data_IF_203818642534
#
_entry.id   IF_203818642534
#
_cell.length_a   1.000
_cell.length_b   1.000
_cell.length_c   1.000
_cell.angle_alpha   90.00
_cell.angle_beta   90.00
_cell.angle_gamma   90.00
#
_symmetry.space_group_name_H-M   'P 1'
#
loop_
_entity.id
_entity.type
_entity.pdbx_description
1 polymer ?
#
# COMPACT_ATOMS: atom_id res chain seq x y z
N UNK A 1 -19.18 19.69 -13.91
CA UNK A 1 -19.13 19.54 -15.31
C UNK A 1 -19.33 17.82 -14.98
N UNK A 2 -20.37 16.87 -15.48
CA UNK A 2 -21.09 15.67 -15.05
C UNK A 2 -19.96 14.65 -16.37
N UNK A 3 -20.04 13.25 -16.09
CA UNK A 3 -19.23 12.56 -17.24
C UNK A 3 -20.34 12.85 -18.43
N UNK A 4 -21.32 12.52 -18.53
CA UNK A 4 -22.25 12.94 -19.56
C UNK A 4 -22.50 14.20 -20.33
N UNK A 5 -21.79 15.48 -19.88
CA UNK A 5 -21.77 16.22 -20.50
C UNK A 5 -21.43 16.46 -21.69
N UNK A 6 -21.76 17.65 -22.75
CA UNK A 6 -22.16 17.41 -24.52
C UNK A 6 -23.00 15.78 -25.05
N UNK A 7 -23.16 14.86 -23.66
CA UNK A 7 -23.48 13.59 -24.27
C UNK A 7 -25.22 13.56 -23.72
N UNK A 8 -25.38 14.31 -22.58
CA UNK A 8 -27.00 13.87 -22.29
C UNK A 8 -27.40 14.77 -20.85
N UNK A 9 -28.75 14.09 -20.18
CA UNK A 9 -28.81 14.56 -18.99
C UNK A 9 -28.04 13.57 -18.09
N UNK A 10 -27.33 13.94 -17.13
CA UNK A 10 -26.96 13.22 -16.14
C UNK A 10 -28.16 12.19 -15.11
N UNK A 11 -28.18 10.90 -14.90
CA UNK A 11 -28.34 10.35 -13.56
C UNK A 11 -28.41 10.12 -12.48
N UNK A 12 -28.44 9.99 -11.48
CA UNK A 12 -27.41 9.96 -9.76
C UNK A 12 -26.51 9.56 -9.89
N UNK A 13 -25.79 8.70 -10.16
CA UNK A 13 -24.62 8.24 -10.40
C UNK A 13 -23.42 9.52 -10.88
N UNK A 14 -23.54 9.62 -12.46
CA UNK A 14 -23.00 10.73 -12.58
C UNK A 14 -22.87 12.08 -12.41
N UNK A 15 -23.82 12.47 -11.76
CA UNK A 15 -23.93 13.52 -10.58
C UNK A 15 -23.08 13.18 -9.29
N UNK A 16 -23.06 11.62 -8.82
CA UNK A 16 -22.28 11.69 -7.49
C UNK A 16 -20.85 11.72 -8.09
N UNK A 17 -20.69 10.89 -9.17
CA UNK A 17 -19.26 11.20 -9.98
C UNK A 17 -18.41 12.38 -10.24
N UNK A 18 -19.57 13.43 -10.38
CA UNK A 18 -18.84 14.64 -11.09
C UNK A 18 -18.82 15.64 -9.31
N UNK A 19 -19.78 15.40 -8.43
CA UNK A 19 -19.43 16.11 -7.12
C UNK A 19 -18.13 15.60 -6.42
N UNK A 20 -17.85 14.34 -6.82
CA UNK A 20 -16.32 13.80 -5.90
C UNK A 20 -15.52 14.08 -6.87
N UNK A 21 -15.43 14.46 -7.85
CA UNK A 21 -14.10 14.53 -9.04
C UNK A 21 -14.03 16.15 -8.91
N UNK A 22 -14.83 17.02 -8.60
CA UNK A 22 -14.64 18.53 -8.01
C UNK A 22 -14.18 18.77 -6.78
N UNK A 23 -14.86 17.91 -5.60
CA UNK A 23 -14.72 16.99 -4.63
C UNK A 23 -12.62 17.37 -3.93
N UNK A 24 -12.15 16.37 -4.92
CA UNK A 24 -11.17 15.91 -5.31
C UNK A 24 -10.31 17.09 -6.10
N UNK A 25 -10.33 17.79 -6.83
CA UNK A 25 -9.92 19.07 -7.36
C UNK A 25 -9.98 20.35 -6.51
N UNK A 26 -10.46 20.71 -6.02
CA UNK A 26 -10.86 21.98 -4.81
C UNK A 26 -9.90 21.05 -3.90
N UNK A 27 -9.70 20.52 -3.35
CA UNK A 27 -8.93 20.18 -2.15
C UNK A 27 -7.03 19.80 -2.36
N UNK A 28 -7.28 19.64 -3.69
CA UNK A 28 -5.85 19.52 -4.84
C UNK A 28 -5.51 20.58 -4.51
N UNK A 29 -6.58 21.76 -4.98
CA UNK A 29 -5.99 23.18 -5.22
C UNK A 29 -5.67 23.91 -3.57
N UNK A 30 -6.14 23.72 -2.66
CA UNK A 30 -6.17 23.78 -1.15
C UNK A 30 -4.70 23.57 -0.48
N UNK A 31 -4.91 22.21 -1.29
CA UNK A 31 -3.05 21.79 -0.74
C UNK A 31 -1.95 22.58 -1.51
N UNK A 32 -2.42 22.86 -2.79
CA UNK A 32 -1.28 23.42 -3.40
C UNK A 32 -1.14 25.19 -2.98
N UNK A 33 -2.09 25.65 -2.83
CA UNK A 33 -2.36 27.11 -2.07
C UNK A 33 -1.94 27.10 -0.49
N UNK A 34 -1.92 25.74 0.53
CA UNK A 34 -0.92 25.62 1.70
C UNK A 34 -2.37 26.17 2.40
N UNK A 35 -3.62 25.87 2.22
CA UNK A 35 -5.03 26.26 2.58
C UNK A 35 -4.69 25.40 4.39
N UNK A 36 -4.45 26.33 5.16
CA UNK A 36 -4.77 26.14 6.87
C UNK A 36 -5.62 24.98 7.21
N UNK A 37 -5.42 23.72 7.37
CA UNK A 37 -5.93 22.18 7.75
C UNK A 37 -6.38 21.40 6.49
N UNK A 38 -6.27 22.04 5.16
CA UNK A 38 -6.20 21.04 3.99
C UNK A 38 -5.10 19.90 4.29
N UNK A 39 -4.10 20.20 4.24
CA UNK A 39 -3.02 18.93 4.40
C UNK A 39 -3.12 17.76 6.03
N UNK A 40 -4.04 17.97 6.85
CA UNK A 40 -4.36 17.42 8.53
C UNK A 40 -5.19 16.51 7.59
N UNK A 41 -6.00 16.46 7.01
CA UNK A 41 -6.66 15.42 5.97
C UNK A 41 -6.02 14.19 5.44
N UNK A 42 -5.20 14.33 4.39
CA UNK A 42 -4.19 13.92 3.61
C UNK A 42 -3.18 12.69 4.43
N UNK A 43 -2.89 13.68 5.70
CA UNK A 43 -1.99 12.79 6.71
C UNK A 43 -2.91 12.28 7.37
N UNK A 44 -3.98 12.41 8.20
CA UNK A 44 -5.01 11.49 8.71
C UNK A 44 -5.29 10.21 8.33
N UNK A 45 -5.19 10.07 6.72
CA UNK A 45 -5.60 9.18 5.67
C UNK A 45 -4.53 8.49 5.12
N UNK A 46 -3.54 8.89 5.49
CA UNK A 46 -2.60 8.29 4.64
C UNK A 46 -1.54 7.27 6.56
N UNK A 47 -1.25 8.37 7.59
CA UNK A 47 -1.56 7.53 8.22
C UNK A 47 -2.23 6.42 8.95
N UNK A 48 -3.42 6.59 8.65
CA UNK A 48 -4.87 5.27 8.90
C UNK A 48 -4.33 4.26 7.74
N UNK A 49 -3.76 4.60 6.29
CA UNK A 49 -3.73 3.84 5.72
C UNK A 49 -2.01 2.69 6.04
N UNK A 50 -1.18 3.37 6.57
CA UNK A 50 0.01 2.69 7.17
C UNK A 50 -0.07 2.15 7.98
N UNK A 51 -1.14 2.44 8.93
CA UNK A 51 -1.38 1.56 10.10
C UNK A 51 -2.48 0.34 10.03
N UNK A 52 -2.73 0.35 8.58
CA UNK A 52 -3.91 -0.41 8.52
C UNK A 52 -5.27 -0.57 9.17
N UNK A 53 -5.18 0.63 9.36
CA UNK A 53 -6.95 0.95 10.19
C UNK A 53 -7.97 1.25 8.66
N UNK A 54 -8.30 0.09 8.03
CA UNK A 54 -9.20 0.05 7.10
C UNK A 54 -10.28 0.70 7.38
N UNK A 55 -11.23 0.82 8.40
CA UNK A 55 -12.40 1.56 8.86
C UNK A 55 -12.14 3.08 8.69
N UNK A 56 -10.93 3.62 9.55
CA UNK A 56 -10.59 5.10 9.32
C UNK A 56 -10.53 5.61 8.09
N UNK A 57 -9.36 4.55 7.59
CA UNK A 57 -9.19 5.18 5.72
C UNK A 57 -10.41 5.26 5.15
N UNK A 58 -11.37 4.35 5.15
CA UNK A 58 -12.48 4.24 4.33
C UNK A 58 -13.39 6.04 4.96
N UNK A 59 -13.63 5.53 5.43
CA UNK A 59 -14.70 6.87 6.85
C UNK A 59 -13.92 8.51 5.98
N UNK A 60 -12.14 8.16 5.83
CA UNK A 60 -11.80 9.50 5.99
C UNK A 60 -11.75 9.50 4.12
N UNK A 61 -11.89 8.92 3.55
CA UNK A 61 -12.27 9.39 1.88
C UNK A 61 -13.21 10.02 1.92
N UNK A 62 -13.02 10.68 0.71
CA UNK A 62 -14.17 11.89 0.14
C UNK A 62 -15.44 10.54 -0.27
N UNK A 63 -15.99 9.63 -0.53
CA UNK A 63 -16.24 8.69 -0.86
C UNK A 63 -16.43 7.10 -0.22
N UNK A 64 -16.66 7.21 1.05
CA UNK A 64 -16.53 6.20 2.27
C UNK A 64 -17.28 4.79 1.35
N UNK A 65 -18.40 4.50 0.74
CA UNK A 65 -19.15 3.63 0.32
C UNK A 65 -18.06 3.01 -0.88
N UNK A 66 -17.54 4.08 -1.26
CA UNK A 66 -17.14 2.96 -2.68
C UNK A 66 -15.54 2.27 -2.44
N UNK A 67 -15.13 3.07 -1.57
CA UNK A 67 -13.52 3.14 -0.87
C UNK A 67 -13.86 1.69 -0.38
N UNK A 68 -14.95 1.36 0.65
CA UNK A 68 -15.43 -0.12 0.98
C UNK A 68 -16.01 -1.17 -0.21
N UNK A 69 -16.35 -0.69 -0.88
CA UNK A 69 -16.98 -1.24 -1.81
C UNK A 69 -15.89 -2.23 -2.29
N UNK A 70 -14.59 -1.24 -3.12
CA UNK A 70 -13.49 -1.95 -3.70
C UNK A 70 -13.06 -3.25 -3.13
N UNK A 71 -12.90 -2.89 -2.03
CA UNK A 71 -11.59 -3.46 -1.26
C UNK A 71 -12.67 -4.95 -0.62
N UNK A 72 -13.82 -4.68 -0.71
CA UNK A 72 -14.77 -5.72 -0.45
C UNK A 72 -14.85 -6.73 -1.33
N UNK A 73 -14.72 -6.15 -2.48
CA UNK A 73 -14.81 -7.12 -3.69
C UNK A 73 -14.07 -8.32 -3.80
N UNK A 74 -12.95 -8.04 -3.26
CA UNK A 74 -12.07 -9.52 -2.86
C UNK A 74 -11.77 -9.83 -1.39
N UNK A 75 -11.45 -8.85 -0.18
CA UNK A 75 -11.48 -9.01 1.22
C UNK A 75 -13.02 -8.56 1.29
N UNK A 76 -13.86 -9.28 1.66
CA UNK A 76 -15.58 -9.41 2.13
C UNK A 76 -15.52 -9.26 3.44
N UNK A 77 -14.65 -10.48 4.09
CA UNK A 77 -14.90 -10.68 5.78
C UNK A 77 -13.90 -9.76 6.09
N UNK A 78 -15.07 -9.37 7.75
CA UNK A 78 -14.57 -8.41 8.61
C UNK A 78 -13.29 -8.55 9.07
N UNK A 79 -12.45 -9.62 9.09
CA UNK A 79 -11.31 -9.73 9.55
C UNK A 79 -10.47 -9.39 8.64
N UNK A 80 -10.29 -8.98 7.60
CA UNK A 80 -9.89 -8.08 6.33
C UNK A 80 -9.43 -7.11 6.55
N UNK A 81 -10.41 -6.75 7.61
CA UNK A 81 -10.05 -5.13 8.24
C UNK A 81 -9.30 -4.77 9.17
N UNK A 82 -8.69 -5.58 10.27
CA UNK A 82 -7.82 -5.58 10.54
C UNK A 82 -6.27 -6.41 10.13
N UNK A 83 -6.32 -6.80 9.04
CA UNK A 83 -5.30 -7.46 8.11
C UNK A 83 -4.08 -6.11 7.67
N UNK A 84 -3.07 -6.97 7.75
CA UNK A 84 -2.02 -5.83 7.61
C UNK A 84 -1.46 -5.83 5.88
N UNK A 85 -2.36 -6.23 4.86
CA UNK A 85 -2.12 -6.16 3.62
C UNK A 85 -3.52 -6.25 2.32
N UNK A 86 -3.34 -6.08 1.90
CA UNK A 86 -5.19 -6.33 0.84
C UNK A 86 -4.87 -7.14 -0.18
N UNK A 87 -5.45 -7.49 -1.58
CA UNK A 87 -5.90 -8.40 -2.16
C UNK A 87 -4.60 -8.35 -3.70
N UNK A 88 -4.36 -6.84 -3.19
CA UNK A 88 -3.19 -6.60 -4.33
C UNK A 88 -1.72 -7.04 -4.46
N UNK A 89 -0.94 -6.86 -3.32
CA UNK A 89 0.31 -7.84 -2.68
C UNK A 89 0.07 -8.91 -1.90
N UNK A 90 -1.04 -9.11 -1.19
CA UNK A 90 -1.28 -10.34 -0.18
C UNK A 90 -0.41 -10.02 0.90
N UNK A 91 -0.63 -10.94 1.86
CA UNK A 91 0.28 -10.88 3.08
C UNK A 91 1.61 -11.00 3.28
N UNK A 92 2.64 -11.70 1.87
CA UNK A 92 4.21 -11.56 2.04
C UNK A 92 4.66 -10.45 1.34
N UNK A 93 4.37 -9.84 0.21
CA UNK A 93 4.83 -8.60 -0.46
C UNK A 93 4.60 -7.35 -0.27
N UNK A 94 3.16 -7.19 0.85
CA UNK A 94 2.92 -5.76 0.82
C UNK A 94 4.08 -4.83 1.66
N UNK A 95 4.24 -3.59 0.96
CA UNK A 95 5.63 -2.72 1.45
C UNK A 95 5.28 -2.25 2.69
N UNK A 96 4.04 -1.49 2.73
CA UNK A 96 3.80 -1.10 3.90
C UNK A 96 4.18 -1.76 5.23
N UNK A 97 3.42 -2.80 4.99
CA UNK A 97 3.69 -4.39 6.24
C UNK A 97 5.03 -4.59 6.51
N UNK A 98 6.17 -4.63 5.78
CA UNK A 98 7.36 -5.09 5.36
C UNK A 98 8.06 -3.91 5.90
N UNK A 99 7.50 -2.46 6.12
CA UNK A 99 8.35 -1.42 6.46
C UNK A 99 7.90 -1.34 8.17
N UNK A 100 6.94 -1.78 8.39
CA UNK A 100 6.72 -1.96 9.95
C UNK A 100 7.33 -3.06 10.86
N UNK A 101 7.41 -4.15 9.83
CA UNK A 101 8.39 -5.52 10.42
C UNK A 101 10.01 -4.88 10.83
N UNK A 102 10.64 -4.05 9.60
CA UNK A 102 11.72 -3.54 9.54
C UNK A 102 11.87 -2.61 10.97
N UNK A 103 10.50 -1.33 11.14
CA UNK A 103 11.31 -0.93 11.69
C UNK A 103 10.36 -1.41 13.39
N UNK A 104 10.07 -2.20 13.62
CA UNK A 104 10.00 -2.98 15.34
C UNK A 104 11.25 -4.34 15.51
N UNK A 105 12.16 -4.38 14.35
CA UNK A 105 13.01 -5.41 14.26
C UNK A 105 14.36 -4.62 15.61
N UNK A 106 14.34 -6.13 16.29
CA UNK A 106 15.57 -5.70 17.54
C UNK A 106 17.08 -5.84 16.69
N UNK A 107 17.65 -5.19 17.44
CA UNK A 107 19.40 -5.24 17.00
C UNK A 107 19.79 -6.33 16.71
N UNK A 108 19.36 -7.45 17.31
CA UNK A 108 19.81 -9.00 17.09
C UNK A 108 19.49 -9.88 15.74
N UNK A 109 17.79 -9.29 15.72
CA UNK A 109 17.67 -9.69 14.42
C UNK A 109 18.42 -9.44 13.40
N UNK A 110 18.29 -7.55 13.38
CA UNK A 110 19.42 -7.05 12.49
C UNK A 110 20.57 -7.32 12.06
N UNK A 111 21.48 -7.85 13.11
CA UNK A 111 22.72 -8.30 13.24
C UNK A 111 22.45 -9.87 12.58
N UNK A 112 21.53 -10.41 12.50
CA UNK A 112 21.39 -12.07 12.41
C UNK A 112 21.15 -12.45 10.64
N UNK A 113 20.70 -11.02 10.42
CA UNK A 113 20.35 -10.44 9.25
C UNK A 113 21.40 -10.67 7.79
N UNK A 114 22.41 -9.17 9.03
CA UNK A 114 23.61 -8.91 8.50
C UNK A 114 24.39 -9.79 8.29
N UNK A 115 24.69 -11.03 9.57
CA UNK A 115 25.78 -12.52 9.58
C UNK A 115 24.83 -13.42 7.98
N UNK A 116 23.73 -13.52 8.10
CA UNK A 116 23.12 -14.42 7.07
C UNK A 116 23.43 -13.46 5.44
N UNK A 117 23.76 -11.81 5.43
CA UNK A 117 24.19 -11.44 4.04
C UNK A 117 25.36 -11.94 3.67
N UNK A 118 26.37 -11.40 5.18
CA UNK A 118 27.88 -12.39 4.86
C UNK A 118 28.52 -13.29 4.45
N UNK A 119 27.57 -14.52 5.02
CA UNK A 119 27.61 -15.63 4.54
C UNK A 119 26.86 -16.16 3.19
N UNK A 120 25.60 -15.15 2.39
CA UNK A 120 25.64 -15.45 1.03
C UNK A 120 26.00 -14.51 0.60
N UNK A 121 27.09 -14.08 0.80
CA UNK A 121 27.96 -13.41 -0.03
C UNK A 121 29.17 -14.21 -0.36
N UNK A 122 29.83 -14.52 0.76
CA UNK A 122 30.77 -16.01 0.70
C UNK A 122 30.30 -16.80 -0.24
N UNK A 123 29.25 -17.61 0.22
CA UNK A 123 28.47 -18.57 -0.62
C UNK A 123 28.16 -18.32 -2.53
N UNK A 124 27.91 -17.16 -2.47
CA UNK A 124 28.02 -16.54 -3.72
C UNK A 124 29.34 -16.35 -4.42
N UNK A 125 30.04 -15.99 -3.87
CA UNK A 125 32.05 -15.96 -4.15
C UNK A 125 32.09 -17.76 -4.83
N UNK A 126 32.40 -18.90 -3.21
CA UNK A 126 32.15 -20.08 -3.84
C UNK A 126 31.60 -20.28 -5.20
N UNK A 127 30.49 -20.01 -5.15
CA UNK A 127 29.82 -20.52 -5.98
C UNK A 127 30.33 -20.32 -7.47
N UNK A 128 30.85 -18.73 -7.48
CA UNK A 128 31.30 -18.38 -8.69
C UNK A 128 32.49 -19.16 -9.19
N UNK A 129 33.56 -19.05 -8.11
CA UNK A 129 34.56 -19.73 -8.25
C UNK A 129 34.51 -21.40 -8.58
N UNK A 130 33.07 -22.10 -8.36
CA UNK A 130 32.99 -23.82 -9.19
C UNK A 130 32.26 -23.43 -10.11
N UNK A 131 32.15 -22.58 -11.08
CA UNK A 131 32.14 -22.47 -12.23
C UNK A 131 30.47 -21.98 -12.57
N UNK A 132 29.83 -22.02 -10.97
CA UNK A 132 28.66 -21.40 -11.17
C UNK A 132 27.69 -22.34 -11.20
N UNK A 133 28.08 -23.82 -10.91
CA UNK A 133 27.94 -25.23 -11.22
C UNK A 133 26.84 -26.03 -9.90
N UNK A 134 25.39 -25.75 -9.97
CA UNK A 134 24.80 -26.17 -8.78
C UNK A 134 25.52 -27.66 -8.35
N UNK A 135 25.53 -28.53 -9.31
CA UNK A 135 26.46 -29.94 -8.52
C UNK A 135 27.62 -29.97 -8.76
N UNK A 136 28.44 -29.72 -7.48
CA UNK A 136 30.34 -29.85 -7.55
C UNK A 136 29.87 -31.58 -7.34
N UNK A 137 30.77 -31.97 -8.49
CA UNK A 137 31.48 -33.33 -8.74
C UNK A 137 32.15 -33.36 -7.02
N UNK A 138 31.87 -34.25 -6.28
CA UNK A 138 32.97 -34.78 -4.96
C UNK A 138 34.03 -35.72 -5.79
N UNK A 139 35.24 -35.14 -5.75
CA UNK A 139 36.35 -35.63 -6.04
C UNK A 139 36.87 -36.71 -5.75
N UNK A 140 36.92 -37.43 -7.16
CA UNK A 140 37.97 -39.03 -7.13
C UNK A 140 39.29 -38.61 -6.06
#
# INVERSE_FOLDING_TARGET
VTPKEHLGLPNQDDVKEGIIAYKIAAHAADLAKGHPGAQIRDNALSKARFEFRWEDQFNLGLDPDTARKYHDETMPKQAAKTSHFCSMCGPKFCSMKITQEIKTMDKAEIAKINAIQVEMDQKSAEFLENDSKIYIKEGV
#
